data_IF_452235206568
#
_entry.id   IF_452235206568
#
_cell.length_a   1.000
_cell.length_b   1.000
_cell.length_c   1.000
_cell.angle_alpha   90.00
_cell.angle_beta   90.00
_cell.angle_gamma   90.00
#
_symmetry.space_group_name_H-M   'P 1'
#
loop_
_entity.id
_entity.type
_entity.pdbx_description
1 polymer ?
#
# COMPACT_ATOMS: atom_id res chain seq x y z
N UNK A 1 5.21 -17.31 -14.30
CA UNK A 1 4.98 -16.70 -12.68
C UNK A 1 4.37 -15.05 -13.02
N UNK A 2 3.38 -14.32 -12.93
CA UNK A 2 3.44 -12.93 -12.95
C UNK A 2 3.74 -12.63 -11.10
N UNK A 3 4.88 -11.87 -11.54
CA UNK A 3 5.57 -11.32 -10.13
C UNK A 3 5.13 -10.16 -9.68
N UNK A 4 4.52 -9.34 -8.60
CA UNK A 4 3.80 -8.52 -7.89
C UNK A 4 5.04 -7.64 -7.40
N UNK A 5 5.40 -6.52 -7.26
CA UNK A 5 5.28 -5.77 -5.80
C UNK A 5 4.34 -4.84 -5.40
N UNK A 6 4.62 -5.59 -3.95
CA UNK A 6 3.53 -5.16 -2.83
C UNK A 6 4.05 -4.04 -2.62
N UNK A 7 2.88 -3.59 -1.68
CA UNK A 7 3.30 -2.14 -0.45
C UNK A 7 2.34 -2.77 0.11
N UNK A 8 2.73 -2.21 1.60
CA UNK A 8 2.02 -2.37 2.54
C UNK A 8 1.66 -0.90 3.44
N UNK A 9 0.91 -0.39 3.76
CA UNK A 9 0.44 0.87 4.24
C UNK A 9 0.03 0.50 5.34
N UNK A 10 0.37 0.88 6.61
CA UNK A 10 -0.05 0.88 8.21
C UNK A 10 -0.95 1.89 8.73
N UNK A 11 -1.92 2.31 9.22
CA UNK A 11 -2.43 3.62 9.67
C UNK A 11 -3.63 3.36 10.71
N UNK A 12 -4.21 4.07 11.64
CA UNK A 12 -4.71 4.04 13.15
C UNK A 12 -6.21 3.57 12.46
N UNK A 13 -7.04 3.24 13.62
CA UNK A 13 -8.28 2.88 13.27
C UNK A 13 -9.50 3.04 12.41
N UNK A 14 -9.86 2.72 11.28
CA UNK A 14 -11.00 3.92 10.65
C UNK A 14 -12.24 3.10 10.76
N UNK A 15 -13.23 3.32 9.89
CA UNK A 15 -14.33 2.35 9.40
C UNK A 15 -14.27 2.47 7.86
N UNK A 16 -14.47 1.59 7.48
CA UNK A 16 -13.94 0.74 5.84
C UNK A 16 -14.63 1.50 5.13
N UNK A 17 -16.40 2.16 5.41
CA UNK A 17 -16.80 2.76 4.15
C UNK A 17 -16.29 4.22 3.91
N UNK A 18 -15.69 4.53 5.05
CA UNK A 18 -15.13 6.22 5.34
C UNK A 18 -13.86 5.68 4.47
N UNK A 19 -12.92 4.85 4.57
CA UNK A 19 -11.33 4.57 4.04
C UNK A 19 -12.11 4.68 2.84
N UNK A 20 -12.79 3.42 2.06
CA UNK A 20 -13.19 3.33 0.73
C UNK A 20 -13.55 4.51 -0.30
N UNK A 21 -13.85 5.44 0.15
CA UNK A 21 -14.21 6.94 0.03
C UNK A 21 -13.16 7.85 -0.46
N UNK A 22 -12.50 7.84 1.36
CA UNK A 22 -11.14 9.00 0.82
C UNK A 22 -10.13 7.72 0.16
N UNK A 23 -10.19 6.83 -0.22
CA UNK A 23 -8.85 5.89 -1.12
C UNK A 23 -9.85 6.54 -2.66
N UNK A 24 -10.74 6.69 -3.06
CA UNK A 24 -11.56 7.23 -4.12
C UNK A 24 -11.40 8.54 -4.64
N UNK A 25 -11.69 9.19 -3.77
CA UNK A 25 -10.90 10.94 -4.25
C UNK A 25 -9.64 10.89 -3.76
N UNK A 26 -8.74 10.36 -3.43
CA UNK A 26 -7.32 10.52 -3.74
C UNK A 26 -6.90 9.83 -4.93
N UNK A 27 -7.21 8.96 -5.25
CA UNK A 27 -6.80 8.10 -6.27
C UNK A 27 -7.57 8.47 -7.90
N UNK A 28 -9.33 9.08 -7.79
CA UNK A 28 -9.74 10.04 -8.89
C UNK A 28 -9.03 11.28 -8.97
N UNK A 29 -8.64 11.59 -7.95
CA UNK A 29 -7.94 13.15 -7.99
C UNK A 29 -6.28 13.05 -8.41
N UNK A 30 -6.18 12.05 -9.01
CA UNK A 30 -4.53 11.33 -9.47
C UNK A 30 -4.74 11.44 -10.65
N UNK A 31 -6.45 11.44 -11.61
CA UNK A 31 -6.82 10.97 -12.82
C UNK A 31 -6.86 9.02 -13.14
N UNK A 32 -6.33 8.35 -11.60
CA UNK A 32 -6.90 7.10 -11.55
C UNK A 32 -8.47 6.92 -12.02
N UNK A 33 -8.60 5.58 -12.67
CA UNK A 33 -10.08 5.38 -12.70
C UNK A 33 -10.43 4.01 -11.69
N UNK A 34 -11.13 4.13 -11.51
CA UNK A 34 -11.35 2.28 -10.38
C UNK A 34 -11.54 1.17 -12.12
N UNK A 35 -11.31 0.53 -11.95
CA UNK A 35 -11.70 -0.38 -13.15
C UNK A 35 -12.02 -2.21 -12.57
N UNK A 36 -12.35 -2.09 -11.12
CA UNK A 36 -12.80 -3.56 -10.89
C UNK A 36 -14.36 -3.04 -9.68
N UNK A 37 -14.77 -4.15 -9.30
CA UNK A 37 -15.82 -4.17 -8.48
C UNK A 37 -15.48 -4.13 -7.28
N UNK A 38 -15.75 -3.73 -6.08
CA UNK A 38 -15.70 -4.56 -4.85
C UNK A 38 -15.75 -5.82 -4.48
N UNK A 39 -14.72 -6.54 -3.99
CA UNK A 39 -14.33 -7.95 -3.61
C UNK A 39 -14.14 -7.85 -2.16
N UNK A 40 -15.05 -8.76 -2.09
CA UNK A 40 -14.89 -8.94 0.04
C UNK A 40 -13.50 -9.83 0.03
N UNK A 41 -12.88 -9.15 1.16
CA UNK A 41 -11.81 -9.92 1.63
C UNK A 41 -11.67 -10.26 3.21
N UNK A 42 -11.23 -11.16 3.40
CA UNK A 42 -11.31 -12.07 4.80
C UNK A 42 -10.00 -12.45 5.28
N UNK A 43 -9.61 -11.96 6.61
CA UNK A 43 -8.52 -12.87 7.29
C UNK A 43 -8.45 -14.08 7.53
N UNK A 44 -7.27 -14.98 6.67
CA UNK A 44 -7.08 -16.53 7.03
C UNK A 44 -6.50 -16.37 8.39
N UNK A 45 -7.26 -16.77 9.78
CA UNK A 45 -6.37 -16.97 11.02
C UNK A 45 -5.11 -17.85 10.86
N UNK A 46 -5.16 -19.02 10.18
CA UNK A 46 -4.43 -20.11 10.11
C UNK A 46 -3.04 -19.54 10.24
N UNK A 47 -2.12 -20.09 11.50
CA UNK A 47 -0.28 -19.42 11.62
C UNK A 47 0.01 -19.27 10.90
N UNK A 48 0.18 -20.76 9.62
CA UNK A 48 1.03 -20.84 8.71
C UNK A 48 0.67 -19.72 7.67
N UNK A 49 -0.17 -19.37 7.46
CA UNK A 49 -0.77 -18.24 6.56
C UNK A 49 -0.48 -16.83 7.25
N UNK A 50 -1.53 -16.85 7.76
CA UNK A 50 -2.14 -15.33 8.64
C UNK A 50 -1.81 -14.09 7.30
N UNK A 51 -2.88 -14.44 6.34
CA UNK A 51 -3.25 -13.44 5.43
C UNK A 51 -4.13 -13.10 5.04
N UNK A 52 -4.68 -11.86 4.55
CA UNK A 52 -6.06 -11.43 3.79
C UNK A 52 -6.21 -11.55 2.34
N UNK A 53 -6.91 -12.63 2.09
CA UNK A 53 -7.59 -13.51 0.88
C UNK A 53 -8.55 -12.81 0.49
N UNK A 54 -9.15 -12.82 -0.91
CA UNK A 54 -10.46 -12.67 -1.33
C UNK A 54 -11.64 -13.94 -1.14
N UNK A 55 -12.80 -13.48 -0.81
CA UNK A 55 -13.69 -14.38 -0.60
C UNK A 55 -14.07 -15.97 -1.28
N UNK A 56 -14.24 -14.97 -2.55
CA UNK A 56 -14.88 -15.18 -3.64
C UNK A 56 -16.28 -14.80 -3.67
N UNK A 57 -16.73 -14.27 -2.81
CA UNK A 57 -17.98 -13.73 -3.11
C UNK A 57 -18.40 -12.79 -3.97
N UNK A 58 -19.52 -12.84 -4.62
CA UNK A 58 -20.33 -11.71 -5.85
C UNK A 58 -19.58 -10.60 -5.32
N UNK A 59 -18.83 -10.04 -6.79
CA UNK A 59 -18.77 -8.80 -6.31
C UNK A 59 -19.79 -7.72 -6.12
N UNK A 60 -19.60 -6.37 -5.30
CA UNK A 60 -20.64 -5.54 -5.05
C UNK A 60 -20.65 -4.00 -6.68
N UNK A 61 -20.95 -4.12 -7.16
CA UNK A 61 -21.37 -3.52 -8.26
C UNK A 61 -20.35 -1.89 -7.90
N UNK A 62 -19.15 -1.12 -7.66
CA UNK A 62 -18.87 0.43 -7.91
C UNK A 62 -19.71 1.46 -8.52
N UNK A 63 -20.52 1.03 -8.98
CA UNK A 63 -21.28 2.19 -10.34
C UNK A 63 -22.65 2.58 -9.01
N UNK A 64 -23.34 2.18 -8.09
CA UNK A 64 -24.10 2.07 -6.93
C UNK A 64 -23.12 2.20 -5.59
N UNK A 65 -21.81 3.18 -5.53
CA UNK A 65 -20.66 2.71 -4.24
C UNK A 65 -21.63 3.36 -2.80
N UNK A 66 -22.47 4.14 -2.95
CA UNK A 66 -22.85 5.11 -2.36
C UNK A 66 -24.57 4.48 -1.58
N UNK A 67 -24.92 3.68 -2.56
CA UNK A 67 -25.73 2.64 -2.11
C UNK A 67 -25.38 1.64 -1.62
N UNK A 68 -24.86 1.03 -2.09
CA UNK A 68 -24.14 -0.70 -1.84
C UNK A 68 -22.78 -0.03 -0.58
N UNK A 69 -22.94 0.69 -0.25
CA UNK A 69 -21.99 1.01 1.41
C UNK A 69 -22.44 0.67 2.49
N UNK A 70 -23.67 0.17 2.57
CA UNK A 70 -24.36 -0.81 3.75
C UNK A 70 -24.25 -2.47 3.49
N UNK A 71 -24.24 -2.66 1.99
CA UNK A 71 -23.52 -4.05 1.99
C UNK A 71 -22.27 -4.61 2.28
N UNK A 72 -21.18 -3.37 2.81
CA UNK A 72 -19.72 -3.97 2.65
C UNK A 72 -19.41 -3.62 4.67
N UNK A 73 -20.98 -3.24 5.75
CA UNK A 73 -20.82 -3.30 7.03
C UNK A 73 -20.36 -4.43 7.20
N UNK A 74 -19.71 -4.72 8.34
CA UNK A 74 -18.74 -5.42 8.95
C UNK A 74 -18.03 -6.35 8.10
N UNK A 75 -17.31 -5.92 6.92
CA UNK A 75 -16.51 -6.52 6.25
C UNK A 75 -15.20 -6.37 6.96
N UNK A 76 -14.18 -7.11 7.34
CA UNK A 76 -12.98 -7.36 7.60
C UNK A 76 -11.98 -6.74 6.41
N UNK A 77 -12.18 -6.64 4.80
CA UNK A 77 -11.62 -6.39 4.15
C UNK A 77 -12.16 -6.41 2.72
N UNK A 78 -11.88 -5.19 2.10
CA UNK A 78 -12.53 -5.09 0.48
C UNK A 78 -10.54 -5.19 -0.35
N UNK A 79 -11.43 -5.58 -1.01
CA UNK A 79 -10.44 -5.61 -2.87
C UNK A 79 -11.04 -4.67 -4.01
N UNK A 80 -10.30 -4.02 -4.48
CA UNK A 80 -10.70 -3.17 -5.28
C UNK A 80 -9.13 -2.51 -6.28
N UNK A 81 -9.50 -2.58 -7.28
CA UNK A 81 -8.45 -2.10 -9.00
C UNK A 81 -8.67 -0.80 -9.08
N UNK A 82 -7.48 0.07 -9.17
CA UNK A 82 -7.51 1.37 -10.11
C UNK A 82 -6.64 1.42 -11.16
N UNK A 83 -7.22 1.98 -12.36
CA UNK A 83 -6.04 1.92 -13.14
C UNK A 83 -5.81 3.55 -13.63
N UNK A 84 -4.59 3.26 -14.20
CA UNK A 84 -3.82 4.59 -14.20
C UNK A 84 -3.36 4.29 -15.71
N UNK A 85 -3.36 4.95 -16.33
CA UNK A 85 -2.76 5.45 -17.87
C UNK A 85 -1.98 3.90 -18.61
N UNK A 86 -0.83 4.04 -17.59
CA UNK A 86 0.41 2.76 -18.04
C UNK A 86 0.61 2.20 -16.96
N UNK A 87 -0.44 1.51 -16.00
CA UNK A 87 -0.35 1.07 -14.92
C UNK A 87 -1.36 0.89 -13.95
N UNK A 88 -1.87 -0.78 -13.71
CA UNK A 88 -2.69 -0.97 -12.72
C UNK A 88 -2.46 -0.90 -11.35
N UNK A 89 -3.24 -0.98 -10.30
CA UNK A 89 -2.90 -1.04 -8.69
C UNK A 89 -4.13 -1.75 -8.29
N UNK A 90 -3.70 -3.25 -7.45
CA UNK A 90 -4.85 -4.00 -6.60
C UNK A 90 -4.98 -3.74 -5.71
N UNK A 91 -5.43 -2.65 -4.83
CA UNK A 91 -6.04 -2.53 -3.40
C UNK A 91 -6.90 -3.47 -2.67
N UNK A 92 -5.86 -3.69 -2.10
CA UNK A 92 -6.83 -4.75 -0.77
C UNK A 92 -6.30 -3.36 1.22
N UNK A 93 -7.96 -2.80 0.94
CA UNK A 93 -8.40 -2.37 2.04
C UNK A 93 -8.52 -3.55 3.53
N UNK A 94 -8.06 -3.42 4.55
CA UNK A 94 -8.36 -4.52 5.74
C UNK A 94 -8.38 -3.85 6.83
N UNK A 95 -8.94 -4.49 7.87
CA UNK A 95 -9.52 -3.52 9.41
C UNK A 95 -9.17 -4.77 10.38
N UNK A 96 -7.82 -5.47 10.70
CA UNK A 96 -7.99 -6.66 11.31
C UNK A 96 -8.27 -6.34 12.48
N UNK A 97 -9.61 -6.50 13.24
CA UNK A 97 -10.29 -6.26 14.40
C UNK A 97 -10.34 -5.03 14.24
N UNK A 98 -10.30 -4.02 15.47
CA UNK A 98 -10.37 -2.62 15.93
C UNK A 98 -9.16 -2.02 16.43
N UNK A 99 -8.25 -2.50 15.70
CA UNK A 99 -7.01 -1.80 16.08
C UNK A 99 -6.37 -0.61 14.96
N UNK A 100 -6.23 -1.08 14.18
CA UNK A 100 -5.49 -0.43 13.29
C UNK A 100 -6.00 -0.46 11.75
N UNK A 101 -5.68 -0.32 10.33
CA UNK A 101 -6.26 -0.55 9.27
C UNK A 101 -4.77 -0.83 8.30
N UNK A 102 -4.84 -1.69 7.54
CA UNK A 102 -3.94 -2.01 6.75
C UNK A 102 -4.28 -1.65 5.21
N UNK A 103 -3.57 -1.33 4.23
CA UNK A 103 -4.27 -1.01 2.84
C UNK A 103 -2.47 -1.72 1.85
N UNK A 104 -3.63 -3.29 1.57
CA UNK A 104 -1.86 -3.24 0.27
C UNK A 104 -2.26 -3.30 -0.61
N UNK A 105 -1.26 -3.18 -1.69
CA UNK A 105 -1.50 -2.70 -3.06
C UNK A 105 0.01 -3.14 -3.82
N UNK A 106 -0.96 -3.94 -4.58
CA UNK A 106 0.04 -4.90 -5.82
C UNK A 106 -0.27 -3.77 -7.08
N UNK A 107 1.12 -3.99 -7.45
CA UNK A 107 1.42 -3.65 -9.22
C UNK A 107 2.46 -4.77 -9.34
N UNK A 108 1.71 -5.10 -10.83
CA UNK A 108 2.60 -5.81 -12.04
C UNK A 108 4.09 -5.44 -11.71
N UNK A 109 5.51 -6.55 -11.01
CA UNK A 109 6.49 -5.98 -11.27
C UNK A 109 7.11 -5.78 -12.48
N UNK A 110 6.79 -5.95 -13.78
CA UNK A 110 7.06 -5.55 -15.47
C UNK A 110 6.23 -4.28 -15.86
N UNK A 111 5.38 -3.78 -14.68
CA UNK A 111 4.86 -2.67 -14.83
C UNK A 111 5.92 -1.60 -14.52
N UNK A 112 5.86 -1.57 -13.01
CA UNK A 112 7.00 -1.19 -12.34
C UNK A 112 8.23 -0.89 -13.17
N UNK A 113 9.11 -1.84 -13.60
CA UNK A 113 10.15 -1.85 -14.17
C UNK A 113 9.93 -1.11 -15.35
N UNK A 114 8.81 -1.08 -16.07
CA UNK A 114 8.32 -0.16 -17.40
C UNK A 114 8.80 1.31 -16.94
N UNK A 115 8.04 1.68 -15.85
CA UNK A 115 7.99 3.52 -15.38
C UNK A 115 9.31 3.41 -14.92
N UNK A 116 10.33 2.50 -14.27
CA UNK A 116 11.47 2.89 -13.68
C UNK A 116 12.79 3.18 -14.82
N UNK A 117 12.17 2.53 -16.02
CA UNK A 117 12.94 2.44 -16.79
C UNK A 117 12.25 3.66 -18.17
N UNK A 118 11.31 4.25 -18.03
CA UNK A 118 11.04 5.35 -18.80
C UNK A 118 11.26 6.39 -17.83
N UNK A 119 11.45 6.74 -16.09
CA UNK A 119 12.05 7.85 -15.39
C UNK A 119 10.40 8.35 -15.13
N UNK A 120 9.26 7.27 -15.07
CA UNK A 120 7.86 7.45 -15.01
C UNK A 120 7.72 6.79 -13.12
N UNK A 121 8.54 6.27 -12.67
CA UNK A 121 8.12 6.26 -11.20
C UNK A 121 7.57 7.22 -10.00
N UNK A 122 7.81 8.23 -10.38
CA UNK A 122 6.96 9.21 -10.13
C UNK A 122 5.37 8.85 -10.20
N UNK A 123 5.07 8.73 -10.51
CA UNK A 123 3.36 8.19 -10.55
C UNK A 123 3.09 7.91 -9.50
N UNK A 124 3.68 6.12 -10.01
CA UNK A 124 3.73 4.96 -8.81
C UNK A 124 3.65 5.39 -7.10
N UNK A 125 4.63 5.78 -7.21
CA UNK A 125 5.01 6.68 -5.89
C UNK A 125 3.58 7.39 -4.90
N UNK A 126 3.56 8.79 -6.18
CA UNK A 126 2.19 9.39 -5.85
C UNK A 126 0.89 8.56 -5.62
N UNK A 127 0.69 7.49 -6.58
CA UNK A 127 -0.58 7.02 -5.80
C UNK A 127 -0.47 6.33 -4.63
N UNK A 128 0.79 5.34 -4.20
CA UNK A 128 1.05 5.22 -3.04
C UNK A 128 0.96 6.43 -1.88
N UNK A 129 1.41 7.25 -2.20
CA UNK A 129 0.89 8.46 -1.55
C UNK A 129 -0.24 8.79 -0.75
N UNK A 130 -0.99 9.14 -2.28
CA UNK A 130 -2.68 9.27 -2.07
C UNK A 130 -3.11 7.81 -1.34
N UNK A 131 -3.25 6.63 -1.20
CA UNK A 131 -3.03 5.72 -0.14
C UNK A 131 -2.65 5.58 1.35
N UNK A 132 -1.67 6.49 1.12
CA UNK A 132 -1.10 6.61 2.52
C UNK A 132 -1.77 7.96 2.99
N UNK A 133 -1.96 9.00 2.73
CA UNK A 133 -3.29 9.69 2.78
C UNK A 133 -4.55 9.20 3.36
N UNK A 134 -5.38 8.77 2.31
CA UNK A 134 -6.24 7.77 2.47
C UNK A 134 -6.76 7.08 4.02
N UNK A 135 -5.15 6.17 4.07
CA UNK A 135 -5.35 5.37 5.52
C UNK A 135 -4.92 6.55 6.46
N UNK A 136 -4.23 7.47 5.93
CA UNK A 136 -3.81 8.14 6.92
C UNK A 136 -2.38 7.41 7.88
N UNK A 137 -1.79 6.96 6.89
CA UNK A 137 -0.92 5.61 7.28
C UNK A 137 0.24 6.61 7.95
N UNK A 138 0.92 5.71 9.03
CA UNK A 138 1.73 6.21 9.99
C UNK A 138 3.01 5.60 9.04
N UNK A 139 3.35 4.21 8.78
CA UNK A 139 4.25 4.02 7.91
C UNK A 139 3.86 2.88 6.87
N UNK A 140 4.65 3.02 6.17
CA UNK A 140 4.45 1.49 5.04
C UNK A 140 5.83 1.27 4.19
N UNK A 141 5.98 -0.12 4.07
CA UNK A 141 7.18 -0.69 3.33
C UNK A 141 6.72 -1.18 1.91
N UNK A 142 7.64 -1.72 1.31
CA UNK A 142 7.01 -2.32 -0.01
C UNK A 142 8.16 -3.35 -0.43
N UNK A 143 7.74 -4.31 -1.06
CA UNK A 143 8.94 -5.21 -2.25
C UNK A 143 8.22 -5.96 -3.32
N UNK A 144 9.03 -7.01 -3.59
CA UNK A 144 8.10 -8.27 -4.29
C UNK A 144 7.86 -9.20 -3.21
N UNK A 145 6.64 -9.62 -3.84
CA UNK A 145 5.46 -10.83 -3.03
C UNK A 145 5.64 -10.98 -1.84
N UNK A 146 5.16 -9.45 -1.19
CA UNK A 146 5.16 -9.09 -0.22
C UNK A 146 3.59 -9.98 0.25
N UNK A 147 3.59 -10.95 1.31
CA UNK A 147 2.38 -11.47 1.88
C UNK A 147 1.40 -10.43 2.23
N UNK A 148 0.28 -10.41 2.10
CA UNK A 148 -0.82 -9.75 2.57
C UNK A 148 -1.18 -10.08 4.16
N UNK A 149 -0.04 -9.97 5.02
CA UNK A 149 -0.16 -10.49 5.99
C UNK A 149 -0.61 -9.06 7.02
N UNK A 150 -1.32 -8.41 8.06
CA UNK A 150 -1.67 -7.93 9.03
C UNK A 150 -0.04 -7.23 10.00
N UNK A 151 0.04 -5.57 9.55
CA UNK A 151 1.07 -4.97 10.51
C UNK A 151 0.42 -3.91 11.31
N UNK A 152 0.74 -3.94 12.25
CA UNK A 152 1.01 -2.55 12.91
C UNK A 152 1.64 -1.32 12.91
N UNK A 153 1.27 -0.14 13.06
CA UNK A 153 1.46 0.84 12.40
C UNK A 153 3.11 0.95 12.75
N UNK A 154 3.86 0.66 14.15
CA UNK A 154 4.69 0.44 14.77
C UNK A 154 5.47 -0.57 14.08
N UNK A 155 5.00 -1.57 13.85
CA UNK A 155 5.76 -2.96 13.05
C UNK A 155 6.04 -2.30 11.62
N UNK A 156 5.27 -1.58 10.69
CA UNK A 156 5.51 -1.20 9.74
C UNK A 156 6.73 0.31 9.63
N UNK A 157 6.98 0.94 10.72
CA UNK A 157 8.09 1.72 11.03
C UNK A 157 9.33 0.97 11.09
N UNK A 158 9.29 0.17 11.65
CA UNK A 158 10.23 -0.57 11.83
C UNK A 158 10.72 -1.57 10.57
N UNK A 159 9.78 -1.87 10.01
CA UNK A 159 9.74 -3.21 9.16
C UNK A 159 10.88 -2.03 7.69
N UNK A 160 10.69 -0.67 7.86
CA UNK A 160 11.26 0.22 6.67
C UNK A 160 12.82 -0.01 6.89
N UNK A 161 12.99 0.05 8.46
CA UNK A 161 14.35 0.08 8.38
C UNK A 161 15.42 -1.55 8.30
N UNK A 162 14.62 -2.44 9.14
CA UNK A 162 15.17 -3.13 9.64
C UNK A 162 14.83 -4.69 8.19
N UNK A 163 13.62 -4.17 7.50
CA UNK A 163 13.12 -5.31 6.42
C UNK A 163 12.05 -5.60 7.05
N UNK A 164 11.16 -6.49 6.43
CA UNK A 164 9.94 -7.67 6.71
C UNK A 164 10.34 -8.53 7.72
N UNK A 165 10.49 -8.97 8.91
CA UNK A 165 10.74 -10.04 9.78
C UNK A 165 10.71 -11.24 9.09
N UNK A 166 9.90 -11.24 7.92
CA UNK A 166 9.60 -12.91 6.64
C UNK A 166 10.66 -12.55 5.66
N UNK A 167 11.09 -11.80 5.04
CA UNK A 167 11.62 -11.30 4.25
C UNK A 167 12.93 -11.71 3.90
N UNK A 168 14.23 -11.77 4.75
CA UNK A 168 15.35 -11.85 5.32
C UNK A 168 16.08 -10.37 4.65
N UNK A 169 15.21 -9.97 3.97
CA UNK A 169 15.41 -8.67 3.37
C UNK A 169 15.41 -7.11 3.45
N UNK A 170 15.87 -6.15 3.50
CA UNK A 170 15.04 -4.57 3.77
C UNK A 170 14.13 -4.26 2.73
N UNK A 171 12.68 -3.90 2.97
CA UNK A 171 11.79 -3.50 1.76
C UNK A 171 12.32 -2.63 0.91
N UNK A 172 12.00 -2.54 0.07
CA UNK A 172 13.02 -2.04 -0.87
C UNK A 172 12.76 -0.03 -1.01
N UNK A 173 10.98 0.15 -0.82
CA UNK A 173 10.63 1.28 -0.59
C UNK A 173 9.83 0.82 0.82
N UNK A 174 10.17 2.22 1.35
CA UNK A 174 9.69 2.72 2.89
C UNK A 174 8.69 4.17 2.92
N UNK A 175 7.94 4.15 3.61
CA UNK A 175 7.21 5.62 3.87
C UNK A 175 7.21 5.77 5.02
N UNK A 176 7.46 6.98 5.73
CA UNK A 176 6.97 7.13 7.03
C UNK A 176 6.53 8.66 7.49
N UNK A 177 5.16 8.43 8.34
CA UNK A 177 4.44 10.13 8.31
C UNK A 177 5.40 11.13 9.03
N UNK A 178 5.43 12.02 8.76
CA UNK A 178 6.26 13.47 9.55
C UNK A 178 5.64 13.62 10.86
N UNK A 179 4.82 13.08 10.98
CA UNK A 179 3.97 13.22 12.38
C UNK A 179 3.95 11.70 13.49
N UNK A 180 4.62 10.91 12.59
CA UNK A 180 4.84 9.53 13.26
C UNK A 180 6.58 9.47 13.95
N UNK A 181 7.27 10.33 13.33
CA UNK A 181 8.90 10.31 12.64
C UNK A 181 9.38 11.80 13.03
N UNK A 182 10.42 12.46 13.81
CA UNK A 182 11.22 13.42 13.29
C UNK A 182 11.64 13.54 12.34
N UNK A 183 12.11 14.60 11.68
CA UNK A 183 13.57 14.64 11.16
C UNK A 183 15.08 13.87 11.92
N UNK A 184 15.06 14.63 12.74
CA UNK A 184 15.93 14.48 13.44
C UNK A 184 16.41 12.50 13.66
N UNK A 185 15.03 12.24 13.92
CA UNK A 185 15.36 10.18 14.36
C UNK A 185 15.19 10.12 12.80
N UNK A 186 14.23 10.57 12.00
CA UNK A 186 14.89 9.78 10.50
C UNK A 186 16.09 9.80 9.98
N UNK A 187 16.50 10.76 10.00
CA UNK A 187 18.13 11.18 9.77
C UNK A 187 19.11 10.03 11.00
N UNK A 188 19.00 9.74 12.23
CA UNK A 188 19.11 8.71 12.68
C UNK A 188 19.37 7.40 12.32
N UNK A 189 17.77 7.22 12.24
CA UNK A 189 17.46 5.67 11.42
C UNK A 189 17.66 5.21 10.27
N UNK A 190 18.22 6.22 9.28
CA UNK A 190 18.67 6.15 7.39
C UNK A 190 19.97 5.65 7.93
N UNK A 191 20.12 4.30 7.15
CA UNK A 191 21.24 3.91 6.94
C UNK A 191 21.65 4.39 5.61
N UNK A 192 23.16 4.40 5.33
CA UNK A 192 23.49 4.75 3.92
C UNK A 192 23.05 4.36 2.53
N UNK A 193 22.16 2.92 2.92
CA UNK A 193 20.87 2.03 1.71
C UNK A 193 20.40 3.18 1.04
N UNK A 194 19.85 3.82 1.88
CA UNK A 194 18.77 4.90 1.40
C UNK A 194 18.84 5.94 0.81
N UNK A 195 17.77 6.48 -0.26
CA UNK A 195 17.65 7.70 -0.68
C UNK A 195 16.82 8.39 0.20
N UNK A 196 16.84 9.31 0.70
CA UNK A 196 15.55 10.12 1.60
C UNK A 196 15.35 11.06 0.84
N UNK A 197 13.42 11.32 0.38
CA UNK A 197 13.22 12.74 0.31
C UNK A 197 12.08 12.86 0.91
N UNK A 198 11.88 14.02 1.27
CA UNK A 198 10.57 14.88 1.72
C UNK A 198 9.49 14.99 0.76
N UNK A 199 8.68 14.17 0.94
CA UNK A 199 7.68 14.75 -0.36
C UNK A 199 6.28 15.66 0.62
N UNK A 200 5.95 16.43 0.03
CA UNK A 200 5.30 17.77 0.34
C UNK A 200 4.25 17.71 1.03
N UNK A 201 3.20 16.23 1.09
CA UNK A 201 2.24 16.02 1.50
C UNK A 201 2.67 15.15 3.41
N UNK A 202 3.75 15.71 3.85
CA UNK A 202 4.05 15.16 5.33
C UNK A 202 4.60 13.85 5.81
N UNK A 203 5.10 13.23 4.39
CA UNK A 203 5.94 11.74 4.45
C UNK A 203 7.33 11.95 3.87
N UNK A 204 7.97 10.99 4.88
CA UNK A 204 9.25 10.96 4.22
C UNK A 204 8.86 9.72 3.64
N UNK A 205 10.07 9.71 2.18
CA UNK A 205 10.06 8.48 1.58
C UNK A 205 11.54 7.88 1.16
N UNK A 206 11.16 6.58 1.37
CA UNK A 206 12.55 6.17 1.41
C UNK A 206 13.37 5.20 0.21
N UNK A 207 13.41 5.06 -0.75
CA UNK A 207 14.15 4.40 -1.92
C UNK A 207 15.34 3.59 -1.33
N UNK A 208 15.67 2.53 -1.88
CA UNK A 208 16.66 1.60 -1.84
C UNK A 208 17.55 1.64 -2.79
N UNK A 209 19.04 2.62 -2.54
CA UNK A 209 19.49 2.80 -3.83
C UNK A 209 19.71 1.57 -4.99
N UNK A 210 20.12 0.51 -4.64
CA UNK A 210 20.10 -0.64 -5.45
C UNK A 210 19.04 -1.32 -6.00
N UNK A 211 17.98 -0.84 -5.89
CA UNK A 211 16.64 -1.58 -6.29
C UNK A 211 16.61 0.18 -7.92
N UNK A 212 17.23 1.10 -7.33
CA UNK A 212 16.62 1.86 -9.12
C UNK A 212 17.68 1.42 -9.69
N UNK A 213 18.89 0.87 -9.22
CA UNK A 213 20.39 0.43 -10.70
C UNK A 213 19.91 -1.11 -10.69
N UNK A 214 19.04 -1.56 -10.52
CA UNK A 214 18.28 -2.83 -10.52
C UNK A 214 17.91 -3.72 -11.91
N UNK A 215 17.01 -2.47 -11.62
CA UNK A 215 15.33 -2.66 -12.58
C UNK A 215 15.75 -1.13 -13.53
N UNK A 216 16.48 0.22 -13.50
CA UNK A 216 16.58 1.15 -14.35
C UNK A 216 17.63 0.62 -15.52
N UNK A 217 18.06 -0.34 -15.49
CA UNK A 217 18.86 -0.47 -16.73
C UNK A 217 18.19 -1.94 -17.97
N UNK A 218 17.16 -2.27 -17.97
CA UNK A 218 15.99 -2.92 -18.47
C UNK A 218 15.98 -2.00 -20.12
#
# INVERSE_FOLDING_TARGET
MSMFFTSILAGPVRDMARLLIEIDIEMSGLGARLDSDLGRAAFDPDPDRGVFDGTGDKPVFYDDFMENMLRIVGWTGVSLGYRFEDFSLSILASRPGDHYVNCFVDVGLKSLAGLIAQDRVASYYQGIEALARACRAEAGFGGPDLPFRPVTPAAAIEAVFSGPAASGHPGVFGLVSTVSMSAKDMEKRKSDRFDLDEWASGYWFLERRDFRDSYGRI
#
